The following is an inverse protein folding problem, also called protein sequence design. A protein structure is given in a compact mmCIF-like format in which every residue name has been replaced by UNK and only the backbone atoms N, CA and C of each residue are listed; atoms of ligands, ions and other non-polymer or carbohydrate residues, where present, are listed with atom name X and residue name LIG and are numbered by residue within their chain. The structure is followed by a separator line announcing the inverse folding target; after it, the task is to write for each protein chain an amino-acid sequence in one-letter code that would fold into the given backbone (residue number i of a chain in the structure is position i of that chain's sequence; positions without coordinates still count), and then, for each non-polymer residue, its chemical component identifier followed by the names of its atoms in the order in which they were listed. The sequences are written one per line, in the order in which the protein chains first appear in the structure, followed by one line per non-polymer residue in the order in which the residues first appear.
data_IF_978905083672
#
_entry.id   IF_978905083672
#
_cell.length_a   1.000
_cell.length_b   1.000
_cell.length_c   1.000
_cell.angle_alpha   90.00
_cell.angle_beta   90.00
_cell.angle_gamma   90.00
#
_symmetry.space_group_name_H-M   'P 1'
#
loop_
_entity.id
_entity.type
_entity.pdbx_description
1 polymer ?
#
# COMPACT_ATOMS: atom_id res chain seq x y z
N UNK A 1 17.78 -54.37 73.70
CA UNK A 1 18.91 -53.73 74.30
C UNK A 1 19.52 -52.42 73.65
N UNK A 2 18.72 -51.33 73.94
CA UNK A 2 19.67 -50.32 74.55
C UNK A 2 20.37 -49.11 73.39
N UNK A 3 20.25 -48.33 72.88
CA UNK A 3 19.80 -47.16 73.72
C UNK A 3 19.77 -45.67 72.63
N UNK A 4 19.05 -44.78 73.38
CA UNK A 4 18.21 -43.56 72.63
C UNK A 4 19.55 -42.91 72.85
N UNK A 5 18.91 -41.55 71.95
CA UNK A 5 19.86 -39.98 72.43
C UNK A 5 19.76 -39.16 70.79
N UNK A 6 19.10 -38.54 70.63
CA UNK A 6 18.67 -37.07 70.49
C UNK A 6 19.50 -36.29 70.16
N UNK A 7 19.43 -35.43 69.45
CA UNK A 7 19.50 -33.55 68.95
C UNK A 7 20.84 -33.36 69.36
N UNK A 8 21.71 -32.45 67.84
CA UNK A 8 22.15 -31.59 68.15
C UNK A 8 21.46 -30.54 66.26
N UNK A 9 21.33 -29.49 66.46
CA UNK A 9 21.21 -28.44 66.04
C UNK A 9 21.67 -27.69 64.97
N UNK A 10 22.15 -27.03 64.44
CA UNK A 10 23.05 -25.17 64.13
C UNK A 10 24.05 -25.43 63.65
N UNK A 11 23.76 -25.11 61.77
CA UNK A 11 23.78 -23.68 61.74
C UNK A 11 23.59 -23.25 59.93
N UNK A 12 22.73 -22.23 60.10
CA UNK A 12 22.28 -21.59 58.91
C UNK A 12 23.90 -21.15 58.18
N UNK A 13 24.50 -21.22 57.12
CA UNK A 13 25.12 -20.26 56.21
C UNK A 13 24.57 -19.50 55.69
N UNK A 14 24.56 -18.63 55.89
CA UNK A 14 24.44 -17.41 55.10
C UNK A 14 25.58 -17.14 53.56
N UNK A 15 24.77 -18.20 52.83
CA UNK A 15 25.26 -17.66 51.02
C UNK A 15 25.55 -16.20 50.87
N UNK A 16 26.17 -15.60 50.50
CA UNK A 16 26.31 -14.31 50.13
C UNK A 16 26.14 -14.15 48.86
N UNK A 17 25.44 -13.76 48.10
CA UNK A 17 24.68 -13.98 46.54
C UNK A 17 25.96 -13.01 45.95
N UNK A 18 26.89 -12.91 45.10
CA UNK A 18 27.65 -12.15 44.39
C UNK A 18 27.15 -12.42 43.24
N UNK A 19 26.06 -10.96 42.80
CA UNK A 19 25.64 -11.36 41.56
C UNK A 19 26.20 -10.11 40.49
N UNK A 20 27.33 -10.55 39.75
CA UNK A 20 28.07 -10.42 38.61
C UNK A 20 26.96 -9.85 38.38
N UNK A 21 26.89 -8.70 37.60
CA UNK A 21 26.47 -8.14 36.47
C UNK A 21 26.51 -7.70 35.84
N UNK A 22 25.57 -9.13 34.73
CA UNK A 22 26.12 -8.99 33.05
C UNK A 22 25.29 -8.00 32.35
N UNK A 23 25.82 -6.81 32.28
CA UNK A 23 25.13 -5.79 31.14
C UNK A 23 25.26 -6.28 29.66
N UNK A 24 24.12 -7.00 29.51
CA UNK A 24 23.77 -7.33 27.90
C UNK A 24 24.20 -5.86 27.18
N UNK A 25 24.47 -5.68 26.54
CA UNK A 25 24.35 -4.60 25.52
C UNK A 25 23.03 -4.97 24.55
N UNK A 26 22.22 -3.94 24.96
CA UNK A 26 21.07 -3.85 24.20
C UNK A 26 21.70 -3.25 23.04
N UNK A 27 22.17 -4.22 21.87
CA UNK A 27 21.96 -3.43 20.71
C UNK A 27 20.62 -3.05 20.04
N UNK A 28 19.94 -2.26 20.17
CA UNK A 28 18.46 -1.71 19.77
C UNK A 28 18.96 -1.47 18.00
N UNK A 29 19.03 -2.87 17.77
CA UNK A 29 18.44 -3.04 16.32
C UNK A 29 17.72 -1.76 15.73
N UNK A 30 17.81 -0.78 15.12
CA UNK A 30 16.75 0.04 14.63
C UNK A 30 16.66 -0.31 12.93
N UNK A 31 15.94 -1.29 13.11
CA UNK A 31 15.61 -1.88 11.79
C UNK A 31 14.52 -0.55 11.73
N UNK A 32 15.29 0.46 10.96
CA UNK A 32 14.50 1.41 9.77
C UNK A 32 13.07 1.08 8.81
N UNK A 33 12.09 0.57 9.41
CA UNK A 33 10.92 0.12 8.82
C UNK A 33 10.62 1.77 8.24
N UNK A 34 11.00 1.52 7.05
CA UNK A 34 10.99 2.63 6.04
C UNK A 34 9.44 2.46 5.89
N UNK A 35 8.57 2.75 6.40
CA UNK A 35 7.19 2.69 6.50
C UNK A 35 6.68 4.39 6.07
N UNK A 36 7.43 4.85 5.45
CA UNK A 36 6.73 6.12 4.80
C UNK A 36 7.17 6.44 3.56
N UNK A 37 6.46 6.01 2.75
CA UNK A 37 6.56 6.13 0.76
C UNK A 37 5.16 7.06 0.92
N UNK A 38 5.60 8.66 1.23
CA UNK A 38 4.46 9.73 1.20
C UNK A 38 4.54 10.21 -0.31
N UNK A 39 4.40 9.46 -0.93
CA UNK A 39 4.91 9.77 -2.92
C UNK A 39 3.60 8.78 -3.29
N UNK A 40 3.43 9.61 -4.84
CA UNK A 40 2.06 8.70 -5.32
C UNK A 40 3.06 8.41 -6.75
N UNK A 41 2.87 7.09 -7.34
CA UNK A 41 3.21 6.21 -8.41
C UNK A 41 2.64 6.44 -9.35
N UNK A 42 2.87 6.56 -10.52
CA UNK A 42 1.88 6.50 -12.13
C UNK A 42 2.48 5.10 -12.74
N UNK A 43 1.38 4.93 -13.51
CA UNK A 43 1.67 4.00 -14.65
C UNK A 43 1.77 4.72 -16.01
N UNK A 44 1.96 3.63 -16.89
CA UNK A 44 2.41 4.53 -18.34
C UNK A 44 0.97 4.78 -18.94
N UNK A 45 -0.24 3.98 -18.38
CA UNK A 45 -1.73 3.93 -18.27
C UNK A 45 -2.37 5.32 -17.79
N UNK A 46 -1.48 5.78 -17.20
CA UNK A 46 -2.05 6.94 -16.66
C UNK A 46 -3.10 6.70 -15.42
N UNK A 47 -2.63 5.51 -14.68
CA UNK A 47 -3.42 5.34 -13.30
C UNK A 47 -2.35 5.69 -12.06
N UNK A 48 -3.05 6.01 -11.17
CA UNK A 48 -2.01 6.36 -10.18
C UNK A 48 -2.04 5.59 -8.77
N UNK A 49 -1.39 5.43 -7.81
CA UNK A 49 -1.27 4.41 -7.01
C UNK A 49 -0.73 5.29 -5.57
N UNK A 50 -1.47 5.31 -4.69
CA UNK A 50 -1.13 6.04 -3.22
C UNK A 50 -0.94 4.63 -2.68
N UNK A 51 0.15 4.56 -1.38
CA UNK A 51 0.78 3.50 -0.53
C UNK A 51 0.81 4.49 0.68
N UNK A 52 -0.40 3.96 1.53
CA UNK A 52 -0.74 3.87 2.81
C UNK A 52 -0.40 2.96 3.91
N UNK A 53 0.48 2.53 4.70
CA UNK A 53 1.35 0.90 5.03
C UNK A 53 1.08 -0.53 4.33
N UNK A 54 0.28 -0.95 4.16
CA UNK A 54 -0.13 -1.82 3.64
C UNK A 54 -1.14 -1.81 2.32
N UNK A 55 -1.81 -0.87 2.85
CA UNK A 55 -2.92 -0.66 2.17
C UNK A 55 -2.60 0.03 0.13
N UNK A 56 -2.80 -0.31 -0.58
CA UNK A 56 -2.67 0.60 -2.23
C UNK A 56 -4.16 1.25 -2.64
N UNK A 57 -3.95 2.37 -2.89
CA UNK A 57 -5.31 3.11 -3.23
C UNK A 57 -5.12 3.50 -5.17
N UNK A 58 -5.98 3.37 -5.18
CA UNK A 58 -6.10 3.18 -7.25
C UNK A 58 -6.76 4.29 -7.68
N UNK A 59 -6.75 5.01 -8.79
CA UNK A 59 -7.38 5.29 -9.58
C UNK A 59 -6.65 6.42 -10.47
N UNK A 60 -7.35 7.39 -11.14
CA UNK A 60 -7.24 7.77 -12.83
C UNK A 60 -6.47 8.69 -12.59
N UNK A 61 -5.37 10.15 -13.37
CA UNK A 61 -5.07 10.65 -13.22
C UNK A 61 -6.34 11.12 -13.55
N UNK A 62 -5.76 13.03 -13.34
CA UNK A 62 -6.33 14.29 -14.04
C UNK A 62 -6.02 14.47 -15.79
N UNK A 63 -5.01 13.54 -16.07
CA UNK A 63 -4.87 14.05 -17.13
C UNK A 63 -5.94 12.56 -18.43
N UNK A 64 -6.14 11.42 -17.61
CA UNK A 64 -6.49 10.56 -17.68
C UNK A 64 -7.95 10.80 -18.09
N UNK A 65 -8.68 11.82 -16.97
CA UNK A 65 -9.67 12.19 -16.68
C UNK A 65 -10.44 13.29 -18.12
N UNK A 66 -9.41 14.32 -18.14
CA UNK A 66 -9.58 15.06 -19.30
C UNK A 66 -9.46 14.43 -20.49
N UNK A 67 -8.25 13.74 -20.74
CA UNK A 67 -8.71 12.96 -22.70
C UNK A 67 -10.12 12.26 -22.38
N UNK A 68 -10.39 11.69 -21.54
CA UNK A 68 -11.62 11.25 -21.78
C UNK A 68 -12.89 12.11 -21.83
N UNK A 69 -13.11 13.28 -21.12
CA UNK A 69 -14.02 13.76 -20.86
C UNK A 69 -15.21 13.76 -19.67
N UNK A 70 -15.92 13.90 -19.59
CA UNK A 70 -17.25 13.59 -18.81
C UNK A 70 -17.39 12.52 -18.93
N UNK A 71 -16.87 11.72 -17.58
CA UNK A 71 -17.14 10.03 -17.38
C UNK A 71 -18.36 10.27 -17.01
N UNK A 72 -19.25 9.15 -17.49
CA UNK A 72 -20.32 8.68 -17.51
C UNK A 72 -21.43 7.49 -16.77
N UNK A 73 -19.61 6.67 -16.68
CA UNK A 73 -19.94 5.01 -16.32
C UNK A 73 -18.36 4.68 -15.70
N UNK A 74 -18.04 3.96 -15.02
CA UNK A 74 -17.25 3.02 -13.74
C UNK A 74 -17.73 1.82 -13.44
N UNK A 75 -16.55 0.76 -14.32
CA UNK A 75 -17.31 -0.59 -13.78
C UNK A 75 -15.47 -0.64 -12.80
N UNK A 76 -15.74 -1.43 -11.77
CA UNK A 76 -14.77 -1.58 -10.81
C UNK A 76 -15.02 -3.09 -10.86
N UNK A 77 -13.33 -3.41 -9.86
CA UNK A 77 -13.57 -4.90 -9.63
C UNK A 77 -13.73 -5.23 -8.22
N UNK A 78 -14.32 -6.67 -8.27
CA UNK A 78 -15.17 -7.31 -6.92
C UNK A 78 -14.28 -7.34 -5.83
N UNK A 79 -14.59 -7.04 -4.82
CA UNK A 79 -13.64 -7.43 -3.40
C UNK A 79 -13.77 -8.81 -2.90
N UNK A 80 -12.20 -9.08 -2.80
CA UNK A 80 -12.21 -10.34 -2.81
C UNK A 80 -10.92 -11.00 -3.82
N UNK A 81 -10.90 -10.18 -4.62
CA UNK A 81 -10.23 -10.79 -6.16
C UNK A 81 -8.99 -10.75 -6.10
N UNK A 82 -8.38 -11.67 -6.54
CA UNK A 82 -6.59 -11.80 -6.42
C UNK A 82 -5.96 -10.90 -7.85
N UNK A 83 -5.36 -9.94 -7.84
CA UNK A 83 -5.28 -9.55 -9.16
C UNK A 83 -3.48 -9.65 -9.05
N UNK A 84 -3.07 -9.74 -10.18
CA UNK A 84 -1.54 -9.80 -10.47
C UNK A 84 -1.06 -8.03 -11.45
N UNK A 85 -0.31 -7.72 -11.21
CA UNK A 85 0.06 -6.45 -12.04
C UNK A 85 0.01 -6.47 -13.65
N UNK A 86 -1.09 -5.83 -14.27
CA UNK A 86 -1.02 -5.98 -15.33
C UNK A 86 -2.46 -6.24 -16.05
N UNK A 87 -3.22 -6.72 -15.07
CA UNK A 87 -4.58 -7.55 -15.22
C UNK A 87 -5.22 -6.42 -15.69
N UNK A 88 -6.64 -6.47 -16.60
CA UNK A 88 -7.60 -5.44 -16.86
C UNK A 88 -8.14 -5.65 -15.24
N UNK A 89 -8.97 -4.54 -15.01
CA UNK A 89 -10.13 -4.97 -13.62
C UNK A 89 -10.87 -4.12 -13.51
N UNK A 90 -11.31 -3.34 -14.68
CA UNK A 90 -12.75 -2.30 -14.92
C UNK A 90 -12.23 -1.62 -16.26
N UNK A 91 -13.69 -0.86 -16.03
CA UNK A 91 -13.43 0.87 -17.58
C UNK A 91 -14.20 1.93 -16.37
N UNK A 92 -13.74 3.30 -17.34
CA UNK A 92 -14.43 4.18 -17.04
C UNK A 92 -14.87 4.50 -18.49
N UNK A 93 -15.77 4.98 -18.92
CA UNK A 93 -16.67 5.30 -19.83
C UNK A 93 -17.15 6.90 -19.97
N UNK A 94 -17.00 7.79 -20.93
CA UNK A 94 -17.59 9.06 -21.31
C UNK A 94 -18.49 8.83 -22.33
N UNK A 95 -18.89 10.18 -22.73
CA UNK A 95 -20.20 9.74 -23.89
C UNK A 95 -18.93 9.99 -25.42
N UNK A 96 -17.87 10.01 -25.28
CA UNK A 96 -16.31 10.28 -25.99
C UNK A 96 -15.61 8.61 -26.34
N UNK A 97 -15.45 8.19 -25.14
CA UNK A 97 -14.86 7.00 -25.53
C UNK A 97 -14.49 6.56 -24.37
N UNK A 98 -14.12 4.91 -24.18
CA UNK A 98 -13.91 4.28 -23.45
C UNK A 98 -12.46 3.84 -22.79
N UNK A 99 -11.95 3.90 -21.71
CA UNK A 99 -10.64 2.98 -21.51
C UNK A 99 -11.13 2.19 -20.16
N UNK A 100 -10.39 0.79 -20.58
CA UNK A 100 -9.97 -0.28 -19.79
C UNK A 100 -8.98 0.42 -18.37
N UNK A 101 -9.56 -0.28 -16.89
CA UNK A 101 -8.67 0.19 -16.00
C UNK A 101 -7.50 -0.96 -16.01
N UNK A 102 -6.20 -1.04 -15.52
CA UNK A 102 -5.35 -2.08 -15.08
C UNK A 102 -4.77 -2.01 -13.83
N UNK A 103 -4.52 -3.18 -13.29
CA UNK A 103 -3.89 -3.27 -12.03
C UNK A 103 -2.70 -2.71 -11.81
N UNK A 104 -2.29 -1.74 -11.55
CA UNK A 104 -0.74 -0.95 -11.21
C UNK A 104 0.51 -2.20 -10.08
N UNK A 105 -0.12 -2.81 -9.22
CA UNK A 105 0.57 -3.88 -8.90
C UNK A 105 -0.33 -5.24 -8.28
N UNK A 106 0.31 -6.56 -7.85
CA UNK A 106 -0.54 -7.53 -7.77
C UNK A 106 -1.01 -7.64 -6.00
N UNK A 107 -2.17 -8.18 -6.24
CA UNK A 107 -2.75 -7.63 -4.76
C UNK A 107 -3.91 -8.35 -4.38
N UNK A 108 -4.87 -7.92 -3.32
CA UNK A 108 -5.65 -8.31 -3.24
C UNK A 108 -7.08 -7.15 -3.10
N UNK A 109 -8.22 -7.05 -3.70
CA UNK A 109 -9.20 -6.01 -3.54
C UNK A 109 -9.70 -5.92 -2.17
N UNK A 110 -9.74 -4.78 -1.76
CA UNK A 110 -10.16 -4.71 0.10
C UNK A 110 -10.99 -4.34 -0.42
N UNK A 111 -10.88 -2.59 -1.00
CA UNK A 111 -12.57 -1.90 -1.09
C UNK A 111 -12.64 -1.51 -2.58
N UNK A 112 -13.64 -1.43 -2.91
CA UNK A 112 -14.06 -0.05 -3.85
C UNK A 112 -15.11 0.59 -3.74
N UNK A 113 -15.00 1.89 -4.48
CA UNK A 113 -15.55 2.99 -4.40
C UNK A 113 -16.66 3.09 -4.79
N UNK A 114 -18.13 2.85 -4.21
CA UNK A 114 -19.64 2.52 -4.51
C UNK A 114 -20.14 3.78 -4.93
N UNK A 115 -19.46 4.88 -4.44
CA UNK A 115 -20.24 6.12 -4.62
C UNK A 115 -19.17 6.65 -6.06
N UNK A 116 -18.63 6.11 -6.70
CA UNK A 116 -18.08 6.52 -8.02
C UNK A 116 -18.84 6.33 -9.01
N UNK A 117 -19.17 4.26 -8.72
CA UNK A 117 -20.16 3.83 -9.67
C UNK A 117 -21.78 4.88 -9.32
N UNK A 118 -21.79 5.30 -8.25
CA UNK A 118 -22.99 6.07 -8.53
C UNK A 118 -22.79 7.55 -8.81
N UNK A 119 -22.27 7.35 -9.23
CA UNK A 119 -22.05 9.22 -9.61
C UNK A 119 -20.25 9.36 -10.18
N UNK A 120 -20.03 8.76 -11.48
CA UNK A 120 -18.98 8.66 -11.96
C UNK A 120 -18.31 10.20 -12.10
N UNK A 121 -18.69 11.39 -11.99
CA UNK A 121 -18.57 12.95 -12.12
C UNK A 121 -17.51 13.05 -10.99
N UNK A 122 -17.34 12.68 -9.93
CA UNK A 122 -16.21 12.48 -9.07
C UNK A 122 -15.14 12.27 -9.88
N UNK A 123 -15.23 11.30 -10.53
CA UNK A 123 -13.60 11.53 -11.28
C UNK A 123 -13.31 12.64 -11.81
N UNK A 124 -13.75 13.03 -12.41
CA UNK A 124 -13.35 14.45 -13.48
C UNK A 124 -13.11 15.53 -12.34
N UNK A 125 -14.09 15.64 -11.03
CA UNK A 125 -13.95 16.90 -9.60
C UNK A 125 -13.19 16.47 -8.78
N UNK A 126 -12.60 15.16 -8.77
CA UNK A 126 -11.42 14.92 -7.88
C UNK A 126 -10.87 13.85 -7.94
N UNK A 127 -10.30 13.44 -9.06
CA UNK A 127 -9.46 12.13 -10.13
C UNK A 127 -8.76 11.62 -8.44
N UNK A 128 -8.29 12.52 -7.82
CA UNK A 128 -6.52 12.48 -6.86
C UNK A 128 -7.27 12.25 -5.39
N UNK A 129 -8.49 12.44 -4.76
CA UNK A 129 -9.42 12.39 -3.50
C UNK A 129 -10.61 11.40 -3.40
N UNK A 130 -11.37 12.04 -3.63
CA UNK A 130 -13.02 11.57 -4.09
C UNK A 130 -13.33 10.86 -5.27
N UNK A 131 -12.27 10.52 -6.05
CA UNK A 131 -12.47 9.94 -7.73
C UNK A 131 -11.53 8.51 -7.55
N UNK A 132 -11.04 7.73 -6.47
CA UNK A 132 -10.29 6.93 -6.34
C UNK A 132 -10.91 5.72 -6.51
N UNK A 133 -10.67 4.88 -7.34
CA UNK A 133 -11.46 3.54 -7.67
C UNK A 133 -11.86 2.32 -6.60
N UNK A 134 -10.25 2.03 -6.21
CA UNK A 134 -10.57 0.80 -5.70
C UNK A 134 -9.39 0.55 -4.43
N UNK A 135 -9.43 -0.55 -4.22
CA UNK A 135 -8.11 -0.46 -2.89
C UNK A 135 -7.49 -1.94 -3.03
N UNK A 136 -6.14 -1.98 -2.87
CA UNK A 136 -5.51 -3.14 -2.85
C UNK A 136 -4.41 -3.34 -1.44
N UNK A 137 -4.83 -4.44 -1.14
CA UNK A 137 -3.79 -5.20 0.15
C UNK A 137 -2.66 -5.51 -0.49
N UNK A 138 -1.53 -4.91 -0.19
CA UNK A 138 0.44 -4.96 -1.13
C UNK A 138 0.12 -6.38 -1.24
N UNK A 139 0.78 -7.45 -2.45
CA UNK A 139 1.33 -8.35 -2.32
C UNK A 139 2.98 -8.45 -2.51
N UNK A 140 2.82 -7.42 -3.76
CA UNK A 140 4.47 -7.59 -3.43
C UNK A 140 5.06 -5.87 -3.88
N UNK A 141 5.28 -5.05 -2.75
CA UNK A 141 6.06 -3.92 -2.66
C UNK A 141 7.19 -3.72 -3.92
N UNK A 142 7.97 -4.63 -4.15
CA UNK A 142 8.86 -4.62 -5.02
C UNK A 142 8.57 -3.86 -6.38
N UNK A 143 7.19 -4.07 -6.79
CA UNK A 143 6.60 -3.76 -8.16
C UNK A 143 6.28 -2.06 -8.43
N UNK A 144 5.95 -1.52 -6.84
CA UNK A 144 6.28 -0.37 -7.06
C UNK A 144 7.40 0.60 -8.03
N UNK A 145 9.14 0.19 -7.64
CA UNK A 145 9.80 0.33 -8.31
C UNK A 145 9.82 0.20 -9.47
N UNK A 146 8.90 -0.09 -10.83
CA UNK A 146 8.94 -0.05 -12.11
C UNK A 146 7.75 0.64 -12.35
N UNK A 147 7.05 1.41 -11.50
CA UNK A 147 6.18 2.76 -11.55
C UNK A 147 6.76 4.12 -11.52
N UNK A 148 5.98 5.15 -12.42
CA UNK A 148 7.08 6.37 -12.31
C UNK A 148 6.52 6.89 -11.35
N UNK A 149 7.48 7.82 -10.64
CA UNK A 149 7.28 8.73 -9.94
C UNK A 149 6.75 9.98 -10.30
N UNK A 150 5.99 11.37 -9.36
CA UNK A 150 5.48 12.36 -10.19
C UNK A 150 6.45 12.68 -11.36
N UNK A 151 7.41 13.36 -11.12
CA UNK A 151 8.48 14.05 -11.89
C UNK A 151 8.68 13.25 -13.04
N UNK A 152 8.93 12.12 -13.08
CA UNK A 152 8.91 11.37 -14.40
C UNK A 152 8.00 11.18 -15.05
N UNK A 153 7.06 11.32 -14.30
CA UNK A 153 5.05 11.10 -15.17
C UNK A 153 5.50 12.55 -15.66
N UNK A 154 5.26 13.65 -14.78
CA UNK A 154 5.65 14.92 -15.36
C UNK A 154 5.72 15.03 -16.84
N UNK A 155 7.27 14.61 -16.73
CA UNK A 155 7.85 14.26 -18.31
C UNK A 155 7.27 13.71 -19.20
N UNK A 156 6.88 12.76 -19.01
CA UNK A 156 5.98 11.66 -19.86
C UNK A 156 5.07 12.56 -20.24
N UNK A 157 4.39 12.47 -19.72
CA UNK A 157 2.52 13.71 -19.94
C UNK A 157 3.15 14.75 -21.19
N UNK A 158 4.68 15.44 -20.87
CA UNK A 158 4.87 16.43 -21.82
C UNK A 158 5.60 15.57 -23.23
N UNK A 159 5.99 14.65 -23.22
CA UNK A 159 6.17 14.26 -24.32
C UNK A 159 4.65 13.66 -24.92
N UNK A 160 4.39 12.94 -24.59
CA UNK A 160 3.00 12.66 -25.40
C UNK A 160 1.94 13.63 -25.52
N UNK A 161 1.82 15.01 -25.16
CA UNK A 161 0.92 15.74 -25.62
C UNK A 161 2.00 16.04 -26.73
N UNK A 162 2.98 16.57 -26.67
CA UNK A 162 4.03 17.39 -27.93
C UNK A 162 4.09 16.02 -29.25
N UNK A 163 4.02 14.88 -28.54
CA UNK A 163 3.39 13.64 -29.75
C UNK A 163 2.02 13.75 -30.26
N UNK A 164 1.27 14.39 -29.56
CA UNK A 164 -0.22 13.87 -30.40
C UNK A 164 -0.48 15.21 -31.18
N UNK A 165 0.61 16.01 -30.62
CA UNK A 165 0.07 17.26 -31.45
C UNK A 165 0.81 17.55 -33.27
N UNK A 166 1.68 16.48 -33.36
CA UNK A 166 2.37 16.16 -34.95
C UNK A 166 1.63 15.00 -35.08
#
# INVERSE_FOLDING_TARGET
MVAYWTRALQRLSSVVISSKSLVIPVHRTIATSQCLFAGRYYTKKHEWILVEGNTAIIGISDFAQASLGDIVYAELPEIGKELHAGDSVGAVESVKAASDIYAPISGIVMERNTEVEKNPSLINKSAFTDGWLYKLRVKNANELKELMNEKDYEAFKKIEEHEAAH
#
